data_IF_516504903435
#
_entry.id   IF_516504903435
#
_cell.length_a   1.000
_cell.length_b   1.000
_cell.length_c   1.000
_cell.angle_alpha   90.00
_cell.angle_beta   90.00
_cell.angle_gamma   90.00
#
_symmetry.space_group_name_H-M   'P 1'
#
loop_
_entity.id
_entity.type
_entity.pdbx_description
1 polymer ?
#
# COMPACT_ATOMS: atom_id res chain seq x y z
N UNK A 1 -12.45 -29.01 -14.05
CA UNK A 1 -12.23 -27.78 -14.82
C UNK A 1 -11.41 -26.52 -13.70
N UNK A 2 -10.85 -25.68 -13.91
CA UNK A 2 -10.23 -24.83 -13.43
C UNK A 2 -11.59 -23.50 -13.56
N UNK A 3 -11.81 -23.34 -12.16
CA UNK A 3 -13.15 -22.39 -12.21
C UNK A 3 -12.63 -20.87 -13.31
N UNK A 4 -13.81 -20.65 -13.81
CA UNK A 4 -13.78 -20.01 -15.09
C UNK A 4 -13.81 -18.22 -14.93
N UNK A 5 -13.15 -17.41 -14.68
CA UNK A 5 -14.18 -15.85 -14.71
C UNK A 5 -13.84 -15.24 -15.56
N UNK A 6 -15.14 -14.44 -16.01
CA UNK A 6 -15.41 -13.92 -17.22
C UNK A 6 -14.89 -12.14 -16.95
N UNK A 7 -14.07 -11.92 -17.83
CA UNK A 7 -14.07 -9.90 -17.70
C UNK A 7 -15.12 -9.32 -18.67
N UNK A 8 -15.71 -8.22 -18.07
CA UNK A 8 -16.55 -7.62 -19.10
C UNK A 8 -16.08 -5.89 -19.07
N UNK A 9 -15.55 -5.01 -19.88
CA UNK A 9 -15.61 -3.94 -19.74
C UNK A 9 -16.60 -3.00 -19.19
N UNK A 10 -16.39 -2.13 -18.21
CA UNK A 10 -17.48 -1.11 -17.72
C UNK A 10 -17.33 0.13 -18.62
N UNK A 11 -18.09 0.74 -19.23
CA UNK A 11 -18.67 2.32 -19.43
C UNK A 11 -20.09 2.55 -19.25
N UNK A 12 -19.95 3.74 -19.32
CA UNK A 12 -21.24 4.63 -19.31
C UNK A 12 -20.92 5.20 -18.18
N UNK A 13 -22.05 6.20 -17.78
CA UNK A 13 -22.00 6.65 -15.96
C UNK A 13 -21.25 7.65 -16.01
N UNK A 14 -20.83 7.92 -14.11
CA UNK A 14 -19.91 9.20 -14.18
C UNK A 14 -18.66 8.85 -14.11
N UNK A 15 -17.84 8.07 -14.64
CA UNK A 15 -16.77 6.88 -14.95
C UNK A 15 -16.19 6.27 -13.49
N UNK A 16 -14.85 5.98 -13.36
CA UNK A 16 -14.09 5.20 -12.43
C UNK A 16 -14.62 5.93 -10.87
N UNK A 17 -14.97 4.82 -10.14
CA UNK A 17 -15.30 5.02 -8.64
C UNK A 17 -14.05 4.44 -7.94
N UNK A 18 -12.95 5.07 -7.75
CA UNK A 18 -11.66 4.76 -7.20
C UNK A 18 -11.15 5.84 -6.15
N UNK A 19 -11.19 5.58 -5.23
CA UNK A 19 -10.49 7.13 -4.29
C UNK A 19 -9.28 7.18 -4.29
N UNK A 20 -8.55 8.36 -4.81
CA UNK A 20 -7.52 9.00 -4.61
C UNK A 20 -7.62 10.77 -4.73
N UNK A 21 -6.82 10.73 -3.52
CA UNK A 21 -6.77 11.97 -3.05
C UNK A 21 -5.18 13.14 -3.53
N UNK A 22 -4.12 12.00 -3.74
CA UNK A 22 -2.99 12.65 -4.66
C UNK A 22 -3.55 12.64 -6.05
N UNK A 23 -2.36 13.12 -6.93
CA UNK A 23 -2.71 13.61 -8.73
C UNK A 23 -1.85 11.96 -8.73
N UNK A 24 -2.76 11.66 -10.01
CA UNK A 24 -1.64 10.32 -10.30
C UNK A 24 -0.91 11.16 -12.17
N UNK A 25 -0.08 10.74 -12.80
CA UNK A 25 0.91 10.22 -13.39
C UNK A 25 -0.20 10.85 -14.84
N UNK A 26 -0.16 11.35 -15.78
CA UNK A 26 -0.95 11.64 -16.74
C UNK A 26 -0.47 10.34 -17.43
N UNK A 27 -1.59 9.33 -17.67
CA UNK A 27 -1.68 8.04 -18.03
C UNK A 27 -1.88 8.23 -19.85
N UNK A 28 -2.27 9.23 -20.06
CA UNK A 28 -2.61 9.49 -22.01
C UNK A 28 -1.41 9.65 -22.35
N UNK A 29 -1.06 10.57 -21.87
CA UNK A 29 0.66 11.18 -22.05
C UNK A 29 1.68 10.00 -21.75
N UNK A 30 1.69 9.14 -21.07
CA UNK A 30 2.60 8.09 -20.69
C UNK A 30 2.18 6.58 -21.64
N UNK A 31 1.20 6.91 -22.87
CA UNK A 31 0.97 5.70 -23.69
C UNK A 31 0.07 4.65 -22.60
N UNK A 32 -0.36 4.96 -21.57
CA UNK A 32 -0.89 3.85 -20.25
C UNK A 32 -2.60 4.10 -21.09
N UNK A 33 -3.29 2.50 -20.50
CA UNK A 33 -4.73 3.19 -20.62
C UNK A 33 -5.60 2.46 -19.68
N UNK A 34 -6.48 3.52 -19.03
CA UNK A 34 -6.91 3.49 -17.53
C UNK A 34 -8.75 2.87 -18.03
N UNK A 35 -8.97 1.41 -17.35
CA UNK A 35 -10.34 0.94 -17.58
C UNK A 35 -10.43 -0.07 -16.88
N UNK A 36 -11.91 -0.23 -16.56
CA UNK A 36 -12.60 -1.08 -15.33
C UNK A 36 -13.27 -2.12 -16.02
N UNK A 37 -13.48 -2.88 -15.26
CA UNK A 37 -13.63 -4.66 -15.87
C UNK A 37 -14.77 -5.18 -14.61
N UNK A 38 -15.81 -5.55 -15.13
CA UNK A 38 -16.62 -6.31 -14.29
C UNK A 38 -16.20 -8.21 -14.22
N UNK A 39 -15.80 -8.61 -13.20
CA UNK A 39 -15.47 -9.80 -13.49
C UNK A 39 -16.51 -10.90 -12.88
N UNK A 40 -16.66 -11.52 -13.58
CA UNK A 40 -18.04 -12.74 -13.07
C UNK A 40 -17.04 -13.74 -12.96
N UNK A 41 -17.79 -14.88 -11.94
CA UNK A 41 -17.37 -16.28 -12.15
C UNK A 41 -17.93 -16.58 -10.27
N UNK A 42 -17.46 -17.89 -9.97
CA UNK A 42 -17.72 -18.39 -9.20
C UNK A 42 -16.89 -19.02 -8.07
N UNK A 43 -17.20 -18.45 -6.71
CA UNK A 43 -15.83 -18.84 -5.79
C UNK A 43 -16.43 -19.71 -4.79
N UNK A 44 -15.31 -19.84 -3.84
CA UNK A 44 -15.50 -21.35 -2.72
C UNK A 44 -15.33 -20.44 -2.16
N UNK A 45 -16.04 -20.39 -0.70
CA UNK A 45 -15.63 -19.75 0.38
C UNK A 45 -15.24 -20.80 1.56
N UNK A 46 -14.81 -19.82 2.62
CA UNK A 46 -14.14 -20.10 4.10
C UNK A 46 -14.88 -19.48 4.79
N UNK A 47 -15.29 -19.52 6.02
CA UNK A 47 -15.44 -19.18 7.73
C UNK A 47 -14.58 -19.85 8.45
N UNK A 48 -14.19 -19.68 9.57
CA UNK A 48 -13.97 -19.86 10.97
C UNK A 48 -14.96 -21.18 11.05
N UNK A 49 -15.98 -20.98 11.08
CA UNK A 49 -16.79 -22.67 10.82
C UNK A 49 -16.03 -23.65 9.88
N UNK A 50 -15.46 -23.14 8.91
CA UNK A 50 -15.67 -24.36 8.05
C UNK A 50 -15.71 -23.72 6.49
N UNK A 51 -15.35 -24.35 5.64
CA UNK A 51 -15.81 -24.28 4.39
C UNK A 51 -17.33 -24.32 4.36
N UNK A 52 -18.01 -23.34 3.20
CA UNK A 52 -18.95 -22.99 2.71
C UNK A 52 -19.34 -22.94 1.24
N UNK A 53 -20.53 -23.34 0.99
CA UNK A 53 -21.08 -23.74 -0.29
C UNK A 53 -20.40 -22.87 -1.47
N UNK A 54 -20.45 -23.24 -2.63
CA UNK A 54 -19.33 -21.56 -3.43
C UNK A 54 -20.77 -20.92 -3.91
N UNK A 55 -20.24 -19.91 -4.40
CA UNK A 55 -21.22 -18.88 -4.81
C UNK A 55 -20.63 -17.88 -5.78
N UNK A 56 -21.62 -17.16 -6.54
CA UNK A 56 -21.84 -16.54 -8.00
C UNK A 56 -21.42 -15.20 -7.81
N UNK A 57 -20.35 -14.39 -8.46
CA UNK A 57 -19.72 -13.74 -8.06
C UNK A 57 -19.73 -12.42 -9.13
N UNK A 58 -19.98 -11.43 -8.67
CA UNK A 58 -19.67 -9.75 -10.18
C UNK A 58 -18.94 -9.14 -9.26
N UNK A 59 -17.70 -9.23 -9.41
CA UNK A 59 -16.63 -8.02 -8.70
C UNK A 59 -16.02 -6.76 -9.69
N UNK A 60 -15.51 -5.91 -9.01
CA UNK A 60 -15.01 -4.97 -9.81
C UNK A 60 -12.88 -5.48 -9.98
N UNK A 61 -12.49 -5.10 -11.46
CA UNK A 61 -11.20 -4.68 -11.51
C UNK A 61 -10.72 -2.92 -12.21
N UNK A 62 -9.91 -2.47 -11.78
CA UNK A 62 -9.42 -1.32 -12.69
C UNK A 62 -7.91 -2.27 -13.11
N UNK A 63 -8.16 -1.54 -14.34
CA UNK A 63 -6.71 -2.00 -15.10
C UNK A 63 -5.97 -0.44 -15.87
N UNK A 64 -4.58 -0.99 -14.97
CA UNK A 64 -3.71 0.47 -16.05
C UNK A 64 -2.73 -0.34 -16.34
N UNK A 65 -2.56 -0.15 -17.79
CA UNK A 65 -1.13 -1.07 -18.74
C UNK A 65 -0.66 0.38 -19.70
N UNK A 66 0.41 -0.53 -19.73
CA UNK A 66 1.10 0.19 -21.58
C UNK A 66 0.19 0.24 -22.79
N UNK A 67 -0.10 0.94 -23.54
CA UNK A 67 -1.10 0.43 -25.04
C UNK A 67 -0.04 -0.34 -25.64
N UNK A 68 1.05 -0.26 -25.80
CA UNK A 68 2.48 -1.11 -26.80
C UNK A 68 3.00 -2.36 -26.10
N UNK A 69 2.59 -3.42 -26.54
CA UNK A 69 3.60 -4.49 -25.82
C UNK A 69 5.09 -4.44 -25.70
N UNK A 70 5.38 -3.52 -26.30
CA UNK A 70 6.91 -2.54 -26.42
C UNK A 70 7.36 -2.65 -25.27
N UNK A 71 6.30 -1.37 -24.51
CA UNK A 71 6.45 -0.52 -23.55
C UNK A 71 6.11 -1.40 -22.05
N UNK A 72 5.86 -2.64 -22.22
CA UNK A 72 5.70 -3.34 -20.97
C UNK A 72 6.61 -3.92 -20.62
N UNK A 73 7.31 -4.56 -19.36
CA UNK A 73 8.13 -5.22 -18.82
C UNK A 73 7.51 -6.75 -18.37
N UNK A 74 6.88 -7.09 -18.42
CA UNK A 74 6.03 -8.19 -18.40
C UNK A 74 5.72 -8.46 -17.13
N UNK A 75 5.70 -7.69 -16.58
CA UNK A 75 5.22 -7.49 -14.68
C UNK A 75 3.57 -7.08 -14.46
N UNK A 76 2.98 -7.48 -13.68
CA UNK A 76 1.70 -6.82 -13.37
C UNK A 76 2.34 -7.10 -12.02
N UNK A 77 1.52 -6.00 -11.37
CA UNK A 77 1.02 -5.53 -9.96
C UNK A 77 -0.58 -5.59 -9.74
N UNK A 78 -0.72 -6.54 -8.97
CA UNK A 78 -2.07 -6.92 -8.59
C UNK A 78 -2.02 -6.15 -7.12
N UNK A 79 -3.30 -4.71 -6.89
CA UNK A 79 -3.60 -4.56 -5.68
C UNK A 79 -4.75 -5.01 -4.65
N UNK A 80 -4.44 -5.67 -3.44
CA UNK A 80 -5.96 -5.76 -2.97
C UNK A 80 -6.30 -4.40 -2.77
N UNK A 81 -7.62 -3.76 -3.06
CA UNK A 81 -7.84 -2.50 -3.04
C UNK A 81 -8.58 -2.76 -1.51
N UNK A 82 -7.93 -1.32 -0.91
CA UNK A 82 -8.43 -1.19 0.47
C UNK A 82 -9.64 -0.70 1.09
N UNK A 83 -10.37 -1.54 1.86
CA UNK A 83 -11.64 -0.73 2.02
C UNK A 83 -12.02 -0.42 3.72
N UNK A 84 -11.26 0.60 4.15
CA UNK A 84 -11.27 0.94 5.49
C UNK A 84 -11.88 2.09 5.83
N UNK A 85 -11.61 2.85 4.12
CA UNK A 85 -12.38 3.89 4.37
C UNK A 85 -14.50 3.55 3.89
N UNK A 86 -14.56 2.38 3.88
CA UNK A 86 -16.07 1.94 3.02
C UNK A 86 -16.35 1.51 2.16
N UNK A 87 -15.00 2.14 1.21
CA UNK A 87 -15.12 1.96 0.05
C UNK A 87 -13.49 1.67 -0.98
N UNK A 88 -13.32 0.90 -1.73
CA UNK A 88 -12.10 0.76 -2.12
C UNK A 88 -11.36 1.88 -2.33
N UNK A 89 -10.36 2.07 -2.16
CA UNK A 89 -8.83 2.93 -2.31
C UNK A 89 -7.43 1.78 -2.92
N UNK A 90 -6.86 2.97 -3.44
CA UNK A 90 -5.42 2.22 -4.08
C UNK A 90 -4.21 3.13 -3.48
N UNK A 91 -4.22 2.59 -2.32
CA UNK A 91 -2.62 3.42 -1.72
C UNK A 91 -1.68 2.91 -2.45
N UNK A 92 -1.78 1.57 -2.55
CA UNK A 92 -0.14 1.25 -3.35
C UNK A 92 -0.40 2.14 -4.39
N UNK A 93 -1.21 2.19 -5.16
CA UNK A 93 -1.45 2.74 -6.77
C UNK A 93 -0.52 4.00 -6.30
N UNK A 94 -1.34 4.92 -5.57
CA UNK A 94 -1.01 6.34 -5.55
C UNK A 94 0.72 6.18 -5.20
N UNK A 95 1.02 5.95 -4.03
CA UNK A 95 2.80 5.25 -3.93
C UNK A 95 3.45 5.05 -5.00
N UNK A 96 2.81 4.34 -5.44
CA UNK A 96 4.01 3.15 -6.57
C UNK A 96 3.71 4.14 -8.08
N UNK A 97 1.75 4.60 -7.94
CA UNK A 97 2.26 5.02 -10.10
C UNK A 97 3.35 5.92 -10.95
N UNK A 98 3.95 6.34 -10.04
CA UNK A 98 5.17 7.24 -10.67
C UNK A 98 6.59 5.95 -10.99
N UNK A 99 7.13 5.12 -10.44
CA UNK A 99 7.51 3.97 -10.87
C UNK A 99 6.74 2.87 -11.90
N UNK A 100 5.39 2.35 -11.55
CA UNK A 100 4.49 1.61 -12.25
C UNK A 100 4.67 2.46 -13.51
N UNK A 101 4.61 3.68 -13.67
CA UNK A 101 4.39 4.02 -15.27
C UNK A 101 5.64 4.15 -16.04
N UNK A 102 6.60 4.60 -15.33
CA UNK A 102 8.05 4.49 -15.83
C UNK A 102 8.50 3.38 -15.86
N UNK A 103 8.28 2.61 -15.25
CA UNK A 103 9.26 1.50 -15.17
C UNK A 103 8.16 0.23 -16.36
N UNK A 104 6.98 0.28 -16.90
CA UNK A 104 6.46 -0.22 -17.73
C UNK A 104 5.44 -1.28 -17.86
N UNK A 105 5.10 -1.13 -15.80
CA UNK A 105 4.11 -1.92 -15.23
C UNK A 105 2.87 -2.34 -15.72
N UNK A 106 2.30 -3.19 -15.71
CA UNK A 106 0.45 -3.04 -15.41
C UNK A 106 0.20 -2.93 -14.15
N UNK A 107 -0.61 -2.25 -14.12
CA UNK A 107 -1.31 -2.21 -12.26
C UNK A 107 -3.06 -3.16 -12.47
N UNK A 108 -3.66 -3.82 -11.77
CA UNK A 108 -4.49 -4.24 -11.72
C UNK A 108 -4.88 -4.25 -10.44
N UNK A 109 -5.63 -3.10 -9.91
CA UNK A 109 -6.79 -3.26 -8.65
C UNK A 109 -8.09 -3.93 -8.44
N UNK A 110 -8.26 -4.95 -7.42
CA UNK A 110 -8.78 -6.11 -7.29
C UNK A 110 -9.92 -5.40 -6.19
N UNK A 111 -11.25 -5.33 -6.48
CA UNK A 111 -12.04 -4.88 -5.57
C UNK A 111 -12.49 -6.35 -4.69
N UNK A 112 -11.45 -7.09 -4.09
CA UNK A 112 -11.58 -7.99 -3.38
C UNK A 112 -12.54 -8.48 -2.04
N UNK A 113 -12.94 -7.10 -1.34
CA UNK A 113 -13.76 -7.56 -0.42
C UNK A 113 -15.21 -7.04 -0.35
N UNK A 114 -15.91 -7.32 -0.08
CA UNK A 114 -17.25 -7.11 0.42
C UNK A 114 -17.66 -5.80 0.16
N UNK A 115 -17.29 -5.06 1.28
CA UNK A 115 -17.32 -3.38 0.98
C UNK A 115 -16.74 -2.45 0.17
N UNK A 116 -15.80 -3.11 -0.94
CA UNK A 116 -15.59 -2.67 -1.90
C UNK A 116 -16.41 -2.26 -2.83
N UNK A 117 -17.45 -3.70 -2.97
CA UNK A 117 -18.49 -3.55 -3.95
C UNK A 117 -19.78 -3.26 -3.72
N UNK A 118 -20.57 -3.45 -2.36
CA UNK A 118 -21.33 -3.06 -1.68
C UNK A 118 -21.75 -1.92 -0.78
N UNK A 119 -20.34 -1.30 -0.40
CA UNK A 119 -19.74 -0.15 0.53
C UNK A 119 -20.45 -0.82 2.04
N UNK A 120 -19.62 0.31 3.02
CA UNK A 120 -19.69 0.46 4.45
C UNK A 120 -19.74 1.79 4.73
N UNK A 121 -19.84 1.90 6.40
CA UNK A 121 -19.31 3.13 6.82
C UNK A 121 -18.05 3.16 6.77
N UNK A 122 -17.14 2.32 6.31
CA UNK A 122 -15.52 2.11 7.24
C UNK A 122 -15.72 2.19 8.55
N UNK A 123 -13.83 2.08 8.92
CA UNK A 123 -13.57 1.81 10.08
C UNK A 123 -12.74 2.97 10.32
N UNK A 124 -12.59 3.79 9.67
CA UNK A 124 -11.57 4.59 9.75
C UNK A 124 -12.53 6.47 9.95
N UNK A 125 -13.46 6.44 10.38
CA UNK A 125 -14.34 7.53 10.85
C UNK A 125 -14.53 8.35 10.15
N UNK A 126 -14.26 8.39 8.53
CA UNK A 126 -14.68 9.45 7.36
C UNK A 126 -16.42 8.72 7.14
N UNK A 127 -16.96 9.70 7.74
CA UNK A 127 -18.49 9.80 7.00
C UNK A 127 -18.94 10.33 6.01
N UNK A 128 -19.46 9.66 5.21
CA UNK A 128 -19.44 10.32 4.01
C UNK A 128 -21.32 10.10 3.55
N UNK A 129 -21.71 11.19 2.95
CA UNK A 129 -22.87 11.17 2.72
C UNK A 129 -23.63 10.86 1.51
N UNK A 130 -24.14 10.26 1.01
CA UNK A 130 -24.58 9.46 -0.34
C UNK A 130 -24.81 8.05 -0.45
N UNK A 131 -24.87 7.34 -1.53
CA UNK A 131 -24.55 5.98 -1.53
C UNK A 131 -23.27 5.40 -1.27
N UNK A 132 -23.23 4.33 -0.49
CA UNK A 132 -22.06 3.99 -0.13
C UNK A 132 -21.39 2.29 -0.88
N UNK A 133 -22.66 1.88 -1.70
CA UNK A 133 -21.99 0.67 -2.97
C UNK A 133 -21.76 1.37 -4.49
N UNK A 134 -20.65 0.37 -5.36
CA UNK A 134 -21.05 0.74 -6.53
C UNK A 134 -22.07 1.22 -7.03
N UNK A 135 -22.71 0.26 -6.76
CA UNK A 135 -24.10 0.21 -7.85
C UNK A 135 -24.73 1.56 -7.10
N UNK A 136 -25.06 1.90 -6.07
CA UNK A 136 -25.86 3.11 -5.24
C UNK A 136 -25.19 4.28 -5.68
N UNK A 137 -24.48 4.50 -5.86
CA UNK A 137 -23.36 5.59 -6.39
C UNK A 137 -23.61 5.92 -7.79
N UNK A 138 -23.59 4.62 -8.74
CA UNK A 138 -23.82 5.02 -10.40
C UNK A 138 -24.32 3.17 -10.91
N UNK A 139 -25.59 3.44 -10.72
CA UNK A 139 -26.41 2.22 -10.63
C UNK A 139 -26.34 1.78 -12.62
N UNK A 140 -26.14 2.91 -13.62
CA UNK A 140 -25.69 2.68 -14.86
C UNK A 140 -24.76 1.58 -15.09
N UNK A 141 -23.83 2.06 -14.37
CA UNK A 141 -22.39 1.68 -14.89
C UNK A 141 -21.95 0.25 -13.32
N UNK A 142 -22.44 -0.03 -12.55
CA UNK A 142 -22.10 -0.81 -11.29
C UNK A 142 -23.50 -1.55 -10.94
N UNK A 143 -24.89 -1.23 -11.82
CA UNK A 143 -26.03 -2.28 -11.20
C UNK A 143 -25.75 -3.72 -11.28
N UNK A 144 -24.71 -3.99 -12.24
CA UNK A 144 -24.81 -5.97 -11.95
C UNK A 144 -23.58 -6.05 -11.12
N UNK A 145 -22.69 -5.54 -10.59
CA UNK A 145 -21.97 -5.97 -9.39
C UNK A 145 -22.71 -6.33 -8.29
N UNK A 146 -22.00 -7.49 -7.63
CA UNK A 146 -22.61 -8.34 -6.04
C UNK A 146 -21.35 -9.23 -5.88
N UNK A 147 -21.67 -9.01 -4.28
CA UNK A 147 -20.07 -9.68 -3.77
C UNK A 147 -20.76 -10.85 -2.83
N UNK A 148 -20.67 -11.75 -3.00
CA UNK A 148 -21.34 -12.51 -1.73
C UNK A 148 -20.51 -12.68 -0.09
N UNK A 149 -19.78 -11.98 0.09
CA UNK A 149 -19.43 -11.59 1.48
C UNK A 149 -17.71 -11.93 1.50
N UNK A 150 -17.51 -11.29 2.92
CA UNK A 150 -16.06 -11.29 2.62
C UNK A 150 -15.07 -13.21 3.04
N UNK A 151 -16.53 -14.42 3.40
CA UNK A 151 -16.01 -15.30 3.17
C UNK A 151 -15.68 -16.10 1.91
N UNK A 152 -15.48 -15.36 0.63
CA UNK A 152 -15.22 -15.21 -0.68
C UNK A 152 -13.95 -15.22 -1.38
N UNK A 153 -13.72 -13.51 -0.27
CA UNK A 153 -12.62 -12.80 -1.34
C UNK A 153 -11.06 -13.13 -1.44
N UNK A 154 -10.81 -13.92 -0.63
CA UNK A 154 -9.76 -14.83 -0.53
C UNK A 154 -9.53 -15.57 -1.86
N UNK A 155 -10.63 -16.43 -2.16
CA UNK A 155 -10.82 -17.40 -3.18
C UNK A 155 -11.03 -15.84 -4.81
N UNK A 156 -11.41 -15.49 -4.57
CA UNK A 156 -11.79 -14.29 -5.68
C UNK A 156 -10.57 -13.43 -6.07
N UNK A 157 -9.95 -12.73 -5.11
CA UNK A 157 -8.61 -12.46 -5.67
C UNK A 157 -7.62 -13.62 -6.05
N UNK A 158 -7.61 -14.42 -5.45
CA UNK A 158 -7.07 -15.62 -6.08
C UNK A 158 -7.18 -16.40 -7.97
N UNK A 159 -8.89 -15.91 -7.90
CA UNK A 159 -9.17 -16.51 -9.08
C UNK A 159 -9.07 -15.20 -10.39
N UNK A 160 -9.15 -14.24 -9.54
CA UNK A 160 -8.37 -12.88 -10.39
C UNK A 160 -7.01 -13.43 -10.73
N UNK A 161 -6.48 -13.12 -9.82
CA UNK A 161 -4.82 -13.29 -9.92
C UNK A 161 -4.20 -14.70 -11.29
N UNK A 162 -5.02 -15.51 -10.51
CA UNK A 162 -4.87 -16.58 -11.93
C UNK A 162 -5.12 -16.38 -13.25
N UNK A 163 -5.95 -15.68 -13.62
CA UNK A 163 -6.55 -15.66 -14.89
C UNK A 163 -5.77 -13.87 -15.40
N UNK A 164 -4.96 -13.54 -14.92
CA UNK A 164 -4.30 -12.34 -15.68
C UNK A 164 -3.09 -12.81 -16.42
N UNK A 165 -2.56 -13.87 -15.88
CA UNK A 165 -1.37 -14.43 -16.94
C UNK A 165 -2.32 -15.14 -18.43
N UNK A 166 -3.95 -15.81 -18.26
CA UNK A 166 -4.02 -16.10 -19.79
C UNK A 166 -4.67 -14.90 -20.97
N UNK A 167 -4.07 -14.33 -20.97
CA UNK A 167 -4.16 -12.79 -22.12
C UNK A 167 -4.48 -13.58 -23.73
N UNK A 168 -5.00 -14.51 -23.78
CA UNK A 168 -5.16 -15.29 -25.20
C UNK A 168 -6.40 -14.29 -26.05
N UNK A 169 -7.41 -13.95 -24.98
CA UNK A 169 -8.26 -13.32 -26.19
C UNK A 169 -8.52 -11.98 -25.79
N UNK A 170 -9.07 -11.40 -27.06
CA UNK A 170 -8.75 -9.78 -27.48
C UNK A 170 -10.01 -8.76 -26.20
N UNK A 171 -10.47 -9.41 -25.64
CA UNK A 171 -11.27 -8.92 -24.63
C UNK A 171 -10.96 -9.19 -23.28
N UNK A 172 -9.31 -9.72 -22.91
CA UNK A 172 -8.81 -9.93 -21.75
C UNK A 172 -8.59 -8.45 -21.60
N UNK A 173 -7.92 -8.14 -20.38
CA UNK A 173 -7.88 -6.98 -19.89
C UNK A 173 -6.43 -6.46 -20.19
N UNK A 174 -5.70 -7.04 -20.15
CA UNK A 174 -4.32 -7.77 -20.26
C UNK A 174 -3.93 -8.21 -21.47
N UNK A 175 -4.93 -8.03 -22.61
CA UNK A 175 -5.07 -8.83 -24.00
C UNK A 175 -4.03 -7.87 -25.20
N UNK A 176 -2.80 -8.67 -25.70
CA UNK A 176 -2.28 -8.10 -26.24
C UNK A 176 -0.63 -8.24 -25.68
N UNK A 177 -0.58 -8.56 -24.46
CA UNK A 177 0.41 -8.02 -23.53
C UNK A 177 0.98 -9.57 -22.85
N UNK A 178 2.18 -10.21 -22.77
CA UNK A 178 2.55 -11.29 -22.57
C UNK A 178 3.25 -10.71 -21.03
N UNK A 179 2.60 -11.67 -20.34
CA UNK A 179 2.59 -11.43 -18.62
C UNK A 179 3.40 -12.78 -18.03
N UNK A 180 4.41 -12.16 -17.62
CA UNK A 180 6.09 -13.50 -16.90
C UNK A 180 5.65 -13.29 -15.71
N UNK A 181 5.50 -12.24 -14.71
CA UNK A 181 5.07 -12.37 -13.52
C UNK A 181 3.96 -11.57 -13.25
N UNK A 182 3.74 -12.29 -11.51
CA UNK A 182 2.28 -11.55 -11.38
C UNK A 182 2.55 -10.89 -9.67
N UNK A 183 2.48 -9.97 -9.24
CA UNK A 183 3.12 -9.56 -7.71
C UNK A 183 1.41 -9.24 -7.18
N UNK A 184 1.80 -9.58 -5.80
CA UNK A 184 0.27 -9.49 -5.07
C UNK A 184 0.89 -8.05 -3.95
N UNK A 185 -0.06 -6.61 -3.81
CA UNK A 185 0.35 -5.72 -2.88
C UNK A 185 -0.48 -5.13 -2.75
N UNK A 186 -0.60 -5.02 -1.48
CA UNK A 186 -1.77 -4.00 -0.50
C UNK A 186 -1.12 -2.83 1.01
N UNK A 187 -2.02 -2.58 1.20
CA UNK A 187 -2.03 -1.15 2.46
C UNK A 187 -3.00 -1.67 3.24
N UNK A 188 -2.22 -1.74 4.85
CA UNK A 188 -3.19 -1.50 5.51
C UNK A 188 -4.27 -3.26 5.66
N UNK A 189 -5.26 -2.60 5.94
CA UNK A 189 -6.13 -3.70 6.05
C UNK A 189 -6.01 -4.33 5.11
N UNK A 190 -5.91 -4.01 3.88
CA UNK A 190 -5.38 -5.22 2.80
C UNK A 190 -3.75 -6.22 2.78
N UNK A 191 -3.08 -5.16 3.70
CA UNK A 191 -1.83 -5.93 3.70
C UNK A 191 -2.24 -6.83 4.99
N UNK A 192 -2.77 -6.69 6.12
CA UNK A 192 -3.62 -8.16 6.50
C UNK A 192 -4.47 -9.01 6.21
N UNK A 193 -5.16 -8.58 5.07
CA UNK A 193 -5.35 -9.91 4.19
C UNK A 193 -4.53 -10.53 3.59
N UNK A 194 -3.38 -9.92 2.99
CA UNK A 194 -2.58 -10.48 2.29
C UNK A 194 -1.33 -11.49 3.12
N UNK A 195 -1.84 -10.65 4.84
CA UNK A 195 -0.91 -12.02 5.50
C UNK A 195 -1.50 -12.99 5.93
N UNK A 196 -2.83 -13.06 5.73
CA UNK A 196 -3.95 -13.93 5.85
C UNK A 196 -3.80 -15.16 4.74
N UNK A 197 -3.66 -14.72 3.55
CA UNK A 197 -3.20 -15.36 2.27
C UNK A 197 -2.26 -15.76 1.95
N UNK A 198 -1.02 -15.18 2.56
CA UNK A 198 0.58 -15.82 2.24
C UNK A 198 0.22 -16.73 3.87
N UNK A 199 -0.12 -17.28 5.02
CA UNK A 199 -0.21 -17.40 6.19
C UNK A 199 -1.14 -18.85 5.94
N UNK A 200 -2.40 -18.90 5.73
CA UNK A 200 -3.39 -19.41 5.57
C UNK A 200 -3.73 -20.38 4.39
N UNK A 201 -3.83 -19.41 3.21
CA UNK A 201 -4.38 -20.38 2.08
C UNK A 201 -2.94 -20.35 1.19
N UNK A 202 -1.26 -20.07 0.90
CA UNK A 202 -0.46 -20.13 0.88
C UNK A 202 -0.34 -20.29 -0.68
N UNK A 203 -1.26 -19.72 -1.17
CA UNK A 203 -1.79 -19.41 -2.84
C UNK A 203 -0.07 -19.48 -3.75
N UNK A 204 -0.02 -20.37 -4.54
CA UNK A 204 1.26 -20.21 -5.82
C UNK A 204 0.87 -19.79 -7.04
N UNK A 205 -0.21 -18.38 -6.62
CA UNK A 205 -0.76 -17.37 -8.33
C UNK A 205 0.47 -16.59 -8.23
N UNK A 206 0.71 -15.72 -7.08
CA UNK A 206 1.67 -14.84 -7.54
C UNK A 206 2.72 -14.81 -6.92
N UNK A 207 4.00 -14.49 -7.97
CA UNK A 207 5.19 -14.30 -7.73
C UNK A 207 5.86 -14.01 -6.40
N UNK A 208 5.54 -13.22 -5.74
CA UNK A 208 5.80 -12.09 -4.43
C UNK A 208 5.47 -11.36 -4.15
N UNK A 209 4.94 -10.93 -2.71
CA UNK A 209 4.03 -10.51 -1.95
C UNK A 209 4.83 -8.91 -1.28
N UNK A 210 4.15 -7.87 -1.83
CA UNK A 210 4.43 -6.62 -0.76
C UNK A 210 3.06 -6.21 -0.25
N UNK A 211 3.87 -6.65 0.83
CA UNK A 211 2.41 -6.21 2.67
C UNK A 211 3.25 -4.85 3.44
N UNK A 212 2.30 -3.77 2.99
CA UNK A 212 2.66 -2.55 3.36
C UNK A 212 1.72 -2.11 4.73
N UNK A 213 1.91 -1.87 6.12
CA UNK A 213 1.53 -1.27 6.96
C UNK A 213 0.56 -1.98 7.60
N UNK A 214 0.95 -3.42 7.45
CA UNK A 214 0.13 -4.38 8.54
C UNK A 214 -0.15 -4.45 9.61
N UNK A 215 -1.02 -4.65 10.04
CA UNK A 215 -1.06 -5.26 12.57
C UNK A 215 -0.25 -6.46 12.04
N UNK A 216 -0.10 -6.69 13.38
CA UNK A 216 0.90 -7.58 14.08
C UNK A 216 -0.13 -9.27 14.03
N UNK A 217 -1.62 -9.23 13.46
CA UNK A 217 -2.28 -10.06 13.50
C UNK A 217 -2.83 -10.37 11.89
N UNK A 218 -3.24 -11.00 11.70
CA UNK A 218 -4.34 -11.52 10.12
C UNK A 218 -5.41 -11.26 10.16
N UNK A 219 -5.66 -10.69 9.06
CA UNK A 219 -7.13 -10.57 8.86
C UNK A 219 -8.10 -11.56 9.25
N UNK A 220 -9.00 -11.72 10.05
CA UNK A 220 -10.00 -13.06 10.27
C UNK A 220 -10.56 -13.01 8.77
N UNK A 221 -11.14 -14.50 9.19
CA UNK A 221 -11.94 -15.19 7.60
C UNK A 221 -13.24 -14.74 7.86
N UNK A 222 -13.43 -14.02 6.93
CA UNK A 222 -15.09 -13.29 6.92
C UNK A 222 -16.30 -13.90 6.95
N UNK A 223 -17.54 -13.50 6.50
CA UNK A 223 -18.63 -13.97 6.68
C UNK A 223 -19.47 -13.90 5.31
N UNK A 224 -20.75 -15.03 5.18
CA UNK A 224 -21.62 -14.49 3.90
C UNK A 224 -22.21 -13.52 4.15
N UNK A 225 -22.30 -12.57 2.98
CA UNK A 225 -23.20 -11.43 2.72
C UNK A 225 -22.76 -10.29 3.81
N UNK A 226 -21.30 -9.99 4.41
CA UNK A 226 -21.13 -9.11 5.00
C UNK A 226 -19.51 -9.06 4.67
N UNK A 227 -19.00 -7.87 5.14
CA UNK A 227 -17.55 -7.54 5.08
C UNK A 227 -16.95 -7.51 6.54
N UNK A 228 -15.78 -7.78 6.40
CA UNK A 228 -14.95 -8.26 7.80
C UNK A 228 -15.24 -6.81 8.71
N UNK A 229 -15.22 -6.85 10.44
CA UNK A 229 -14.97 -5.73 11.01
C UNK A 229 -13.13 -6.03 11.55
N UNK A 230 -12.60 -4.89 10.81
CA UNK A 230 -11.42 -4.72 11.25
C UNK A 230 -10.93 -5.06 12.75
N UNK A 231 -11.81 -4.13 13.33
CA UNK A 231 -11.15 -4.01 14.18
C UNK A 231 -10.85 -5.66 15.06
N UNK A 232 -11.47 -6.37 15.17
CA UNK A 232 -11.18 -7.87 15.15
C UNK A 232 -9.91 -8.01 14.61
N UNK A 233 -9.49 -7.54 14.36
CA UNK A 233 -7.33 -7.68 14.17
C UNK A 233 -7.30 -7.00 15.17
N UNK A 234 -6.86 -5.65 15.50
CA UNK A 234 -6.61 -5.28 16.36
C UNK A 234 -5.88 -5.97 17.96
N UNK A 235 -7.36 -7.26 18.12
CA UNK A 235 -7.01 -7.68 19.37
C UNK A 235 -6.68 -8.74 18.84
N UNK A 236 -6.28 -9.83 17.77
CA UNK A 236 -5.78 -10.85 17.23
C UNK A 236 -4.18 -11.26 17.80
N UNK A 237 -4.26 -12.41 18.11
CA UNK A 237 -2.81 -12.74 17.98
C UNK A 237 -1.97 -12.81 17.27
N UNK A 238 -0.16 -12.14 17.24
CA UNK A 238 0.75 -11.36 16.43
C UNK A 238 1.11 -12.96 15.49
N UNK A 239 1.56 -12.86 14.25
CA UNK A 239 1.56 -14.06 13.39
C UNK A 239 3.02 -13.64 12.70
N UNK A 240 3.48 -14.47 12.32
CA UNK A 240 5.22 -14.29 11.38
C UNK A 240 4.70 -14.76 10.33
N UNK A 241 5.51 -14.35 9.61
CA UNK A 241 5.19 -15.25 7.70
C UNK A 241 6.24 -16.50 7.94
N UNK A 242 4.95 -17.68 7.97
CA UNK A 242 5.86 -18.77 7.74
C UNK A 242 7.33 -18.55 7.10
N UNK A 243 8.45 -19.26 7.40
CA UNK A 243 9.75 -18.92 6.92
C UNK A 243 9.94 -19.97 5.63
N UNK A 244 9.04 -21.05 5.16
CA UNK A 244 8.81 -22.06 4.20
C UNK A 244 8.19 -21.22 2.94
N UNK A 245 7.39 -19.85 2.99
CA UNK A 245 6.88 -19.44 1.72
C UNK A 245 7.57 -20.10 0.03
N UNK A 246 6.64 -20.24 0.30
CA UNK A 246 6.97 -19.91 -1.60
C UNK A 246 7.40 -19.55 -2.60
N UNK A 247 7.12 -18.11 -2.78
CA UNK A 247 7.36 -16.99 -2.98
C UNK A 247 7.87 -15.52 -2.14
N UNK A 248 8.97 -15.07 -2.76
CA UNK A 248 9.28 -13.60 -1.60
C UNK A 248 8.26 -12.82 -1.18
N UNK A 249 8.73 -12.56 0.32
CA UNK A 249 7.34 -11.27 0.81
C UNK A 249 8.23 -10.76 1.36
N UNK A 250 8.08 -9.50 1.05
CA UNK A 250 8.62 -8.17 1.61
C UNK A 250 7.40 -7.48 2.32
N UNK A 251 7.87 -6.82 3.67
CA UNK A 251 6.88 -6.22 4.39
C UNK A 251 7.32 -4.68 4.36
N UNK A 252 6.90 -3.82 4.86
CA UNK A 252 7.12 -2.38 4.98
C UNK A 252 6.11 -1.97 5.49
N UNK A 253 6.65 -1.56 6.79
CA UNK A 253 5.85 -0.61 8.19
C UNK A 253 6.70 0.33 8.09
N UNK A 254 5.43 1.43 8.86
CA UNK A 254 5.84 2.68 9.22
C UNK A 254 6.01 2.78 11.14
N UNK A 255 6.36 3.92 11.30
CA UNK A 255 6.33 4.02 13.29
C UNK A 255 4.78 3.93 13.76
N UNK A 256 3.97 4.56 13.01
CA UNK A 256 2.66 3.86 13.07
C UNK A 256 2.49 2.82 13.46
N UNK A 257 2.57 1.95 12.09
CA UNK A 257 2.29 0.00 12.50
C UNK A 257 3.20 -0.44 13.25
N UNK A 258 4.13 -0.03 14.04
CA UNK A 258 4.96 -0.92 14.63
C UNK A 258 4.67 -0.55 16.22
N UNK A 259 4.07 0.45 16.71
CA UNK A 259 3.41 0.52 18.03
C UNK A 259 1.52 0.77 17.83
N UNK A 260 1.26 2.06 18.52
CA UNK A 260 -0.18 1.89 18.11
C UNK A 260 -1.07 0.92 18.18
N UNK A 261 -2.41 0.48 17.57
CA UNK A 261 -3.27 -0.31 17.20
C UNK A 261 -3.14 -1.19 16.90
N UNK A 262 -1.81 -1.24 15.71
CA UNK A 262 -1.29 -2.45 14.84
C UNK A 262 -0.21 -2.96 15.65
N UNK A 263 0.56 -2.37 16.23
CA UNK A 263 1.54 -3.56 17.05
C UNK A 263 2.10 -4.12 16.37
N UNK A 264 2.86 -4.16 15.49
CA UNK A 264 3.77 -4.89 14.68
C UNK A 264 4.70 -5.50 15.39
N UNK A 265 5.60 -4.63 16.45
CA UNK A 265 6.62 -4.91 17.39
C UNK A 265 6.34 -6.35 17.47
N UNK A 266 5.04 -6.63 17.75
CA UNK A 266 4.90 -7.86 18.58
C UNK A 266 4.74 -9.23 17.44
N UNK A 267 5.34 -9.07 15.87
CA UNK A 267 4.68 -9.99 14.87
C UNK A 267 6.24 -9.60 14.46
N UNK A 268 7.45 -9.02 14.99
CA UNK A 268 8.77 -8.82 14.66
C UNK A 268 8.82 -10.10 13.76
N UNK A 269 10.01 -10.79 12.83
CA UNK A 269 10.12 -12.22 13.05
C UNK A 269 11.95 -11.37 12.17
N UNK A 270 13.17 -12.32 12.23
CA UNK A 270 14.05 -12.05 11.80
C UNK A 270 14.06 -12.00 9.80
N UNK A 271 14.57 -11.72 9.56
CA UNK A 271 15.14 -11.54 7.98
C UNK A 271 15.22 -13.39 7.55
N UNK A 272 14.76 -13.63 6.76
CA UNK A 272 14.89 -15.09 5.59
C UNK A 272 15.51 -14.80 4.38
N UNK A 273 15.98 -16.25 3.94
CA UNK A 273 15.61 -15.87 2.04
C UNK A 273 14.89 -15.37 1.61
N UNK A 274 13.31 -15.79 1.96
CA UNK A 274 11.98 -15.08 1.12
C UNK A 274 11.50 -13.88 2.22
N UNK A 275 11.60 -13.62 3.49
CA UNK A 275 11.28 -12.79 3.85
C UNK A 275 12.41 -11.84 4.35
N UNK A 276 11.52 -10.25 3.84
CA UNK A 276 12.29 -9.42 4.13
C UNK A 276 11.44 -8.04 4.91
N UNK A 277 12.02 -7.15 5.57
CA UNK A 277 10.86 -6.30 6.28
C UNK A 277 12.03 -4.63 6.52
N UNK A 278 11.17 -4.10 5.95
CA UNK A 278 11.47 -2.62 6.66
C UNK A 278 10.92 -1.90 7.27
N UNK A 279 11.71 -1.14 8.00
CA UNK A 279 10.61 0.06 9.00
C UNK A 279 10.78 1.12 8.58
N UNK A 280 10.50 2.19 8.57
CA UNK A 280 10.50 3.35 8.17
C UNK A 280 10.74 4.12 9.10
N UNK A 281 11.48 5.17 9.09
CA UNK A 281 11.97 6.30 10.07
C UNK A 281 11.41 7.14 9.67
N UNK A 282 10.39 7.94 10.49
CA UNK A 282 9.97 9.19 11.02
C UNK A 282 8.48 9.34 9.62
N UNK A 283 8.25 7.88 9.49
CA UNK A 283 6.33 7.50 8.48
C UNK A 283 5.79 7.52 9.44
N UNK A 284 4.75 8.02 8.94
CA UNK A 284 3.40 7.23 9.35
C UNK A 284 2.62 6.32 8.63
N UNK A 285 1.09 5.86 9.13
CA UNK A 285 0.50 4.27 8.10
C UNK A 285 0.00 5.07 6.91
N UNK A 286 -0.64 6.43 7.11
CA UNK A 286 -0.21 7.71 5.49
C UNK A 286 0.15 9.14 6.00
N UNK A 287 0.22 9.37 4.98
CA UNK A 287 1.49 10.61 5.07
C UNK A 287 0.30 11.81 4.25
N UNK A 288 1.41 12.83 3.99
CA UNK A 288 0.52 14.26 3.22
C UNK A 288 0.77 13.77 1.56
N UNK A 289 1.19 12.73 1.17
CA UNK A 289 1.75 12.15 -0.16
C UNK A 289 0.27 11.07 -0.47
N UNK A 290 -0.61 10.92 0.43
CA UNK A 290 -1.26 9.83 0.18
C UNK A 290 -2.66 11.05 -0.09
N UNK A 291 -3.00 11.65 0.46
CA UNK A 291 -4.10 12.78 1.12
C UNK A 291 -4.18 14.41 0.09
N UNK A 292 -3.02 14.84 0.08
CA UNK A 292 -2.22 16.24 -0.58
C UNK A 292 -3.24 16.78 -0.06
N UNK A 293 -3.93 17.66 -0.75
CA UNK A 293 -4.71 19.24 -0.34
C UNK A 293 -5.74 18.48 0.88
N UNK A 294 -6.36 17.11 0.68
CA UNK A 294 -7.97 16.94 1.46
C UNK A 294 -7.32 16.76 3.06
N UNK A 295 -5.78 17.14 3.34
CA UNK A 295 -5.24 17.28 4.68
C UNK A 295 -6.40 18.82 5.75
N UNK A 296 -6.80 19.65 4.77
CA UNK A 296 -7.29 20.75 5.25
C UNK A 296 -8.82 20.17 5.83
N UNK A 297 -9.70 19.09 5.80
CA UNK A 297 -10.72 18.57 5.49
C UNK A 297 -10.83 17.35 6.92
N UNK A 298 -9.30 16.98 7.46
CA UNK A 298 -9.43 15.78 8.38
C UNK A 298 -9.24 16.24 9.37
N UNK A 299 -9.20 17.40 9.83
CA UNK A 299 -9.26 18.21 11.24
C UNK A 299 -8.24 17.91 11.97
N UNK A 300 -7.21 17.53 11.85
CA UNK A 300 -5.61 17.16 12.71
C UNK A 300 -5.46 17.87 13.22
N UNK A 301 -4.90 17.97 14.48
CA UNK A 301 -4.67 19.50 15.35
C UNK A 301 -2.63 19.60 15.19
N UNK A 302 -2.36 18.94 14.54
CA UNK A 302 -1.03 19.18 13.94
C UNK A 302 -0.92 18.99 12.03
N UNK A 303 0.01 19.07 11.69
CA UNK A 303 0.34 19.13 10.00
C UNK A 303 1.26 17.54 9.67
N UNK A 304 -0.30 16.55 9.08
CA UNK A 304 0.52 15.45 8.88
C UNK A 304 1.91 15.34 8.52
N UNK A 305 1.99 14.24 8.72
CA UNK A 305 3.71 13.32 8.18
C UNK A 305 3.93 13.91 6.99
N UNK A 306 5.13 14.82 6.98
CA UNK A 306 5.49 15.32 5.29
C UNK A 306 7.04 13.72 5.27
N UNK A 307 6.74 12.84 5.72
CA UNK A 307 7.77 11.73 5.41
C UNK A 307 8.09 11.68 4.00
N UNK A 308 8.65 10.67 3.62
CA UNK A 308 9.58 10.36 1.99
C UNK A 308 9.22 8.24 1.77
N UNK A 309 7.89 8.03 2.26
CA UNK A 309 7.63 6.48 2.22
C UNK A 309 7.49 6.18 1.02
N UNK A 310 7.07 6.79 0.37
CA UNK A 310 6.70 6.74 -1.26
C UNK A 310 8.11 6.84 -2.07
N UNK A 311 9.38 7.30 -1.74
CA UNK A 311 10.55 6.80 -2.36
C UNK A 311 10.83 4.99 -1.71
N UNK A 312 10.91 5.13 -0.93
CA UNK A 312 11.10 3.63 0.12
C UNK A 312 10.22 2.76 -0.79
N UNK A 313 8.94 2.78 -1.28
CA UNK A 313 7.67 2.12 -1.54
C UNK A 313 8.04 1.47 -2.78
N UNK A 314 8.34 3.01 -3.84
CA UNK A 314 8.82 2.14 -5.15
C UNK A 314 10.67 1.63 -5.24
N UNK A 315 11.11 2.05 -4.59
CA UNK A 315 12.22 0.93 -4.37
C UNK A 315 12.13 -0.60 -3.61
N UNK A 316 11.00 -0.51 -2.64
CA UNK A 316 10.69 -1.63 -2.24
C UNK A 316 10.22 -2.33 -3.15
N UNK A 317 9.37 -2.12 -4.43
CA UNK A 317 8.73 -2.61 -5.50
C UNK A 317 9.63 -3.06 -6.62
N UNK A 318 10.83 -2.21 -6.65
CA UNK A 318 11.65 -2.35 -7.63
C UNK A 318 12.64 -3.98 -7.37
N UNK A 319 12.74 -3.54 -5.97
CA UNK A 319 13.44 -4.61 -5.45
C UNK A 319 12.63 -6.20 -5.29
N UNK A 320 11.96 -6.36 -5.30
CA UNK A 320 10.91 -7.00 -5.10
C UNK A 320 10.39 -7.77 -6.36
N UNK A 321 10.87 -6.83 -7.76
CA UNK A 321 10.68 -7.32 -9.37
C UNK A 321 11.81 -7.80 -9.48
N UNK A 322 13.04 -7.61 -8.46
CA UNK A 322 14.28 -8.35 -9.17
C UNK A 322 14.36 -9.69 -8.38
N UNK A 323 14.16 -9.79 -7.01
CA UNK A 323 14.12 -10.81 -5.88
C UNK A 323 13.40 -12.07 -6.99
N UNK A 324 12.35 -11.76 -7.43
CA UNK A 324 11.83 -12.39 -8.19
C UNK A 324 11.73 -13.18 -9.08
N UNK A 325 12.40 -11.97 -9.75
CA UNK A 325 13.73 -12.25 -11.37
C UNK A 325 14.65 -13.32 -11.19
N UNK A 326 15.04 -12.90 -10.48
CA UNK A 326 16.43 -13.45 -10.41
C UNK A 326 17.19 -13.77 -9.07
N UNK A 327 16.38 -13.82 -7.65
CA UNK A 327 16.98 -13.73 -6.49
C UNK A 327 17.72 -13.04 -5.54
N UNK A 328 17.62 -12.04 -6.45
CA UNK A 328 18.14 -10.89 -5.73
C UNK A 328 17.12 -10.06 -4.71
N UNK A 329 18.47 -10.35 -3.42
CA UNK A 329 17.55 -10.28 -2.05
C UNK A 329 17.35 -8.67 -1.62
N UNK A 330 16.39 -7.42 -1.65
CA UNK A 330 16.49 -6.30 -0.90
C UNK A 330 17.41 -6.09 0.04
N UNK A 331 18.11 -5.18 -0.04
CA UNK A 331 18.88 -4.83 1.43
C UNK A 331 18.58 -4.85 2.80
N UNK A 332 19.30 -5.16 3.81
CA UNK A 332 19.00 -5.55 5.00
C UNK A 332 18.91 -4.01 5.58
N UNK A 333 17.58 -3.77 5.90
CA UNK A 333 17.25 -2.80 7.66
C UNK A 333 17.21 -2.62 9.05
N UNK A 334 18.23 -1.82 9.58
CA UNK A 334 17.69 -2.41 11.20
C UNK A 334 16.96 -2.17 11.75
N UNK A 335 15.94 -2.78 12.61
CA UNK A 335 14.30 -2.70 12.78
C UNK A 335 14.41 -1.18 13.64
N UNK A 336 13.40 -0.30 13.54
CA UNK A 336 13.25 1.00 14.26
C UNK A 336 13.61 0.40 15.93
N UNK A 337 14.31 1.37 16.33
CA UNK A 337 14.28 1.13 17.88
C UNK A 337 13.64 1.53 19.18
N UNK A 338 13.01 -0.14 19.48
CA UNK A 338 12.19 0.48 20.57
C UNK A 338 13.11 0.03 22.13
N UNK A 339 12.41 0.91 23.21
CA UNK A 339 13.04 1.06 24.45
C UNK A 339 11.87 0.59 25.67
N UNK A 340 11.99 0.52 26.93
CA UNK A 340 10.78 0.24 27.86
C UNK A 340 10.27 -0.85 28.26
N UNK A 341 9.55 -1.33 28.98
CA UNK A 341 8.84 -2.38 28.85
C UNK A 341 7.40 -2.57 28.30
N UNK A 342 7.03 -1.21 28.01
CA UNK A 342 5.56 -1.02 27.37
C UNK A 342 6.74 -0.19 26.17
N UNK A 343 6.81 -0.75 24.97
CA UNK A 343 8.22 -0.86 24.33
C UNK A 343 7.56 1.51 23.46
N UNK A 344 8.45 1.98 23.69
CA UNK A 344 8.88 3.22 22.87
C UNK A 344 9.55 3.32 21.88
N UNK A 345 9.30 4.33 20.83
CA UNK A 345 11.29 5.04 20.08
C UNK A 345 11.70 5.50 20.90
N UNK A 346 13.30 5.07 20.39
CA UNK A 346 14.34 5.40 20.70
C UNK A 346 14.14 6.22 19.82
N UNK A 347 14.65 7.96 19.94
CA UNK A 347 14.47 9.17 19.16
C UNK A 347 16.20 9.87 19.30
N UNK A 348 16.61 10.40 18.32
CA UNK A 348 17.91 10.96 18.01
C UNK A 348 18.02 12.66 18.72
N UNK A 349 18.77 13.43 18.53
CA UNK A 349 19.23 14.54 19.15
C UNK A 349 18.07 15.49 18.54
N UNK A 350 17.32 15.33 17.66
CA UNK A 350 16.17 16.15 16.77
C UNK A 350 14.56 15.60 16.83
N UNK A 351 14.21 14.44 17.73
CA UNK A 351 13.21 13.44 17.74
C UNK A 351 13.04 12.47 17.04
N UNK A 352 13.67 12.47 15.83
CA UNK A 352 13.33 11.58 14.74
C UNK A 352 13.26 10.21 15.69
N UNK A 353 13.10 9.02 15.14
CA UNK A 353 13.38 7.77 15.50
C UNK A 353 14.93 7.00 15.07
N UNK A 354 15.17 6.28 15.88
CA UNK A 354 16.44 5.77 15.68
C UNK A 354 16.48 4.27 14.92
N UNK A 355 17.00 3.84 13.86
CA UNK A 355 17.11 2.69 13.35
C UNK A 355 16.41 3.09 12.24
N UNK A 356 16.06 1.56 11.73
CA UNK A 356 14.96 1.60 10.33
C UNK A 356 15.81 1.88 9.01
N UNK A 357 14.86 2.29 8.03
CA UNK A 357 15.42 2.54 6.71
C UNK A 357 15.35 4.04 7.07
N UNK A 358 16.48 5.41 7.02
CA UNK A 358 16.07 6.18 7.40
C UNK A 358 16.32 7.07 5.67
N UNK A 359 15.10 7.78 5.40
CA UNK A 359 15.55 9.30 4.38
C UNK A 359 15.78 10.35 4.33
N UNK A 360 16.51 10.70 3.39
CA UNK A 360 17.07 12.35 3.47
C UNK A 360 16.23 13.11 4.56
N UNK A 361 14.87 13.17 4.97
CA UNK A 361 14.50 13.81 5.65
C UNK A 361 14.42 13.74 7.43
N UNK A 362 14.94 12.69 7.63
CA UNK A 362 15.49 12.26 8.84
C UNK A 362 17.00 12.58 8.96
N UNK A 363 17.68 11.94 7.88
CA UNK A 363 19.24 12.07 7.94
C UNK A 363 19.46 13.56 7.86
N UNK A 364 19.09 14.49 7.23
CA UNK A 364 19.22 15.62 6.83
C UNK A 364 17.74 16.77 7.47
N UNK A 365 17.04 16.74 8.42
CA UNK A 365 16.23 17.41 8.92
C UNK A 365 15.91 18.58 8.95
N UNK A 366 14.66 19.00 8.65
CA UNK A 366 14.39 20.73 8.74
C UNK A 366 13.07 20.26 9.87
N UNK A 367 12.74 19.55 9.86
CA UNK A 367 11.08 19.20 10.46
C UNK A 367 11.28 17.66 11.59
N UNK A 368 10.59 17.60 12.58
CA UNK A 368 10.59 16.34 13.08
C UNK A 368 9.23 15.46 12.70
N UNK A 369 9.63 13.88 12.36
CA UNK A 369 8.52 13.23 11.56
C UNK A 369 8.39 12.33 12.73
N UNK A 370 7.24 12.32 12.80
CA UNK A 370 6.30 11.01 13.47
C UNK A 370 5.44 10.77 13.47
N UNK A 371 5.86 9.19 13.40
CA UNK A 371 4.12 7.80 13.09
C UNK A 371 3.18 8.07 14.81
N UNK A 372 4.32 8.61 15.25
CA UNK A 372 3.19 8.52 16.71
C UNK A 372 2.62 10.28 16.92
N UNK A 373 1.31 10.31 17.53
CA UNK A 373 0.45 10.94 17.71
C UNK A 373 0.23 10.90 19.58
N UNK A 374 0.62 11.89 19.86
CA UNK A 374 0.36 12.23 21.53
C UNK A 374 -0.83 12.58 22.63
N UNK A 375 -1.71 13.17 21.71
CA UNK A 375 -3.23 13.36 22.14
C UNK A 375 -4.36 12.56 21.89
N UNK A 376 -5.65 13.09 22.59
CA UNK A 376 -6.67 12.15 22.03
C UNK A 376 -7.33 12.23 20.93
N UNK A 377 -6.81 12.39 19.26
CA UNK A 377 -7.21 12.15 18.35
C UNK A 377 -8.18 11.59 17.83
N UNK A 378 -8.54 11.99 16.50
CA UNK A 378 -9.40 10.98 16.27
C UNK A 378 -8.81 9.80 15.21
N UNK A 379 -9.31 8.84 15.51
CA UNK A 379 -8.55 7.35 14.60
C UNK A 379 -7.78 7.84 13.44
N UNK A 380 -8.44 8.78 12.45
CA UNK A 380 -8.01 9.12 10.78
C UNK A 380 -7.04 9.80 11.27
N UNK A 381 -6.75 10.96 12.06
CA UNK A 381 -5.32 11.64 12.71
C UNK A 381 -4.64 10.48 13.64
N UNK A 382 -4.90 9.45 13.91
CA UNK A 382 -3.15 9.05 14.48
C UNK A 382 -2.92 7.87 13.32
N UNK A 383 -3.65 8.05 12.16
CA UNK A 383 -2.73 7.05 10.98
C UNK A 383 -2.34 8.04 10.07
N UNK A 384 -2.11 8.91 10.67
CA UNK A 384 -1.63 10.22 9.71
C UNK A 384 -0.27 10.94 10.52
N UNK A 385 0.41 10.44 11.31
CA UNK A 385 1.20 10.75 12.29
C UNK A 385 1.23 12.36 12.21
N UNK A 386 2.27 13.01 12.69
CA UNK A 386 3.02 14.81 12.93
C UNK A 386 3.65 15.04 12.08
N UNK A 387 4.08 16.10 12.24
CA UNK A 387 5.30 16.87 11.75
C UNK A 387 5.59 18.23 12.32
N UNK A 388 6.69 18.17 13.27
CA UNK A 388 7.03 18.93 14.35
C UNK A 388 7.75 20.06 13.66
N UNK A 389 7.85 21.22 13.78
CA UNK A 389 8.89 21.88 13.62
C UNK A 389 10.05 22.15 14.06
N UNK A 390 11.44 22.43 13.92
CA UNK A 390 12.46 22.52 14.32
C UNK A 390 12.63 24.18 14.05
N UNK A 391 13.29 25.02 15.46
CA UNK A 391 13.68 26.34 15.21
C UNK A 391 14.29 26.63 14.14
N UNK A 392 14.56 27.66 13.32
CA UNK A 392 15.23 28.15 12.71
C UNK A 392 16.86 28.46 13.27
N UNK A 393 16.77 28.96 14.66
CA UNK A 393 18.21 28.90 14.98
C UNK A 393 18.85 27.83 15.18
N UNK A 394 17.62 26.71 15.26
CA UNK A 394 18.98 25.38 15.72
C UNK A 394 19.03 24.36 14.61
N UNK A 395 18.24 25.02 13.49
CA UNK A 395 18.78 24.69 12.03
C UNK A 395 19.68 25.34 11.27
N UNK A 396 20.23 26.57 11.50
CA UNK A 396 21.33 27.25 11.37
C UNK A 396 22.49 27.11 12.00
N UNK A 397 22.64 26.58 13.30
CA UNK A 397 23.31 26.38 14.46
C UNK A 397 23.60 24.57 14.08
N UNK A 398 22.85 23.81 12.95
CA UNK A 398 23.42 22.51 12.64
C UNK A 398 23.72 22.66 11.16
N UNK A 399 23.11 23.47 10.37
CA UNK A 399 23.64 23.44 8.48
C UNK A 399 24.34 24.80 8.52
N UNK A 400 24.59 25.74 9.49
CA UNK A 400 25.35 26.95 9.00
C UNK A 400 24.72 27.64 8.17
N UNK A 401 23.89 27.28 6.95
CA UNK A 401 23.42 27.84 5.99
C UNK A 401 22.48 27.16 5.30
N UNK A 402 21.46 27.43 4.07
CA UNK A 402 21.24 27.41 3.47
C UNK A 402 21.75 26.14 2.35
N UNK A 403 23.08 26.66 1.69
CA UNK A 403 24.23 25.95 1.20
C UNK A 403 24.18 24.13 2.10
N UNK A 404 24.79 24.91 2.95
CA UNK A 404 25.19 23.72 3.95
C UNK A 404 24.25 22.76 4.28
N UNK A 405 22.43 23.19 4.70
CA UNK A 405 21.84 21.94 4.30
C UNK A 405 21.61 21.33 3.07
N UNK A 406 21.62 22.10 2.06
CA UNK A 406 21.10 21.37 0.76
C UNK A 406 22.93 20.59 0.86
N UNK A 407 23.75 20.68 0.55
CA UNK A 407 24.64 19.52 0.44
C UNK A 407 24.43 18.64 1.61
N UNK A 408 24.44 18.91 2.99
CA UNK A 408 23.73 17.70 3.53
C UNK A 408 22.35 16.92 3.40
N UNK A 409 21.78 17.32 3.19
CA UNK A 409 20.63 16.56 2.20
C UNK A 409 21.07 15.91 0.54
N UNK A 410 21.66 16.54 0.12
CA UNK A 410 22.02 15.44 -1.16
C UNK A 410 22.97 14.85 -0.90
N UNK A 411 23.78 14.70 0.35
CA UNK A 411 24.46 13.60 0.66
C UNK A 411 24.02 12.79 1.16
N UNK A 412 22.79 12.78 1.91
CA UNK A 412 21.89 11.92 2.47
C UNK A 412 20.89 11.49 1.45
N UNK A 413 20.52 12.03 0.44
CA UNK A 413 20.11 11.53 -0.74
C UNK A 413 20.93 10.36 -1.85
N UNK A 414 22.16 10.46 -2.10
CA UNK A 414 23.01 9.68 -2.45
C UNK A 414 23.59 8.55 -1.59
N UNK A 415 23.52 9.11 -0.09
CA UNK A 415 23.44 7.73 0.38
C UNK A 415 22.68 6.90 0.53
N UNK A 416 20.55 7.26 0.55
CA UNK A 416 19.63 6.49 0.53
C UNK A 416 19.86 5.73 -0.74
N UNK A 417 19.89 6.20 -2.00
CA UNK A 417 20.61 5.55 -3.27
C UNK A 417 21.20 4.31 -3.11
N UNK A 418 22.42 4.47 -2.63
CA UNK A 418 24.01 4.02 -2.53
C UNK A 418 23.64 2.35 -1.69
N UNK A 419 22.87 2.63 -1.24
CA UNK A 419 22.22 2.02 0.44
C UNK A 419 21.23 1.02 -0.32
N UNK A 420 20.18 1.52 -1.74
CA UNK A 420 19.48 0.62 -2.38
C UNK A 420 18.01 1.22 -1.55
N UNK A 421 17.98 1.68 -0.63
CA UNK A 421 16.67 2.56 0.11
C UNK A 421 15.75 3.55 -0.32
N UNK A 422 16.54 4.37 -1.78
CA UNK A 422 15.90 4.78 -2.71
C UNK A 422 15.98 5.02 -4.42
N UNK A 423 15.67 5.11 -5.39
CA UNK A 423 16.01 4.68 -6.48
C UNK A 423 16.78 5.71 -7.38
N UNK A 424 17.68 5.46 -8.08
CA UNK A 424 18.05 6.46 -8.49
C UNK A 424 17.43 7.56 -9.66
N UNK A 425 16.20 6.99 -10.13
CA UNK A 425 15.62 7.78 -11.36
C UNK A 425 14.74 8.62 -10.54
N UNK A 426 14.40 8.38 -9.17
CA UNK A 426 13.76 9.17 -8.20
C UNK A 426 14.48 10.50 -7.44
N UNK A 427 15.99 10.70 -7.97
CA UNK A 427 17.08 11.22 -7.29
C UNK A 427 16.50 12.97 -7.55
N UNK A 428 15.96 13.17 -8.89
CA UNK A 428 15.59 14.79 -9.15
C UNK A 428 14.39 14.88 -8.35
N UNK A 429 13.05 14.25 -7.99
CA UNK A 429 12.10 14.23 -7.28
C UNK A 429 12.42 14.38 -5.66
N UNK A 430 13.08 13.71 -5.34
CA UNK A 430 13.61 13.35 -4.00
C UNK A 430 14.62 14.47 -3.41
N UNK A 431 15.33 15.12 -4.44
CA UNK A 431 16.21 16.05 -4.00
C UNK A 431 14.98 18.20 -4.13
N UNK A 432 13.76 17.49 -4.41
CA UNK A 432 12.83 18.53 -5.14
C UNK A 432 12.35 18.78 -3.67
N UNK A 433 11.98 17.80 -3.10
CA UNK A 433 11.60 17.68 -1.31
C UNK A 433 12.53 18.72 -0.50
N UNK A 434 13.81 18.88 -0.43
CA UNK A 434 14.30 19.73 0.24
C UNK A 434 13.53 21.01 0.41
N UNK A 435 13.79 21.77 2.26
CA UNK A 435 13.04 22.80 2.35
C UNK A 435 14.37 24.08 3.18
N UNK A 436 14.92 24.07 2.18
CA UNK A 436 15.91 25.30 2.25
C UNK A 436 15.70 26.41 3.07
N UNK A 437 14.50 26.73 2.97
CA UNK A 437 13.47 28.28 3.21
C UNK A 437 12.90 28.06 4.83
N UNK A 438 13.02 26.52 5.57
CA UNK A 438 12.61 26.61 7.11
C UNK A 438 13.90 27.05 8.24
N UNK A 439 15.18 27.63 7.15
CA UNK A 439 16.26 27.89 7.89
C UNK A 439 16.34 29.34 8.29
N UNK A 440 14.99 30.35 7.52
CA UNK A 440 14.99 31.52 7.19
C UNK A 440 16.07 32.05 6.95
N UNK A 441 15.60 33.38 6.44
CA UNK A 441 17.04 34.61 5.91
C UNK A 441 18.43 34.76 5.89
#
# INVERSE_FOLDING_TARGET
MAAKVVFTPLFGGDGCSLLSAAPAPNLELAGYTDTEFAVSGTAHGLTADGGVDEAGFTTRIVVRRPQAATDFNGTVVTEWLNVSSGADGAPEYTYLAAELVRGGYAWVGVSAQYDGVEGSTGSVGLSRPGPKSLAGKDPERYGTLHHPGDAYCYNIFDLVGRHLRATDTPSHPLGGLTVDKVLAVGESQSAMALTTFVTTFRSTTFDGFLIHSRAAAQLPLGAIGAGIDVDATFLGDPVTIPGDVTAPVFIVQTETDVLTNFQFHRARQANTERVRTWEIAGSAHADHFQIGPYEEYLGCPDPVNRGQQRFVLRAALSHLCGWVADGTAPPLASPLELTGDEPTFRTDDVGNVRGGVRTPSVDAPTQVLTGIVKDPVSRICLLFGATGAIPPTDLIARYGSHEGYLDAYTAAVDRSIAEGFVLEADRVEILADAHPELLGE
#
